data_IF_674842138290
#
_entry.id   IF_674842138290
#
_cell.length_a   1.000
_cell.length_b   1.000
_cell.length_c   1.000
_cell.angle_alpha   90.00
_cell.angle_beta   90.00
_cell.angle_gamma   90.00
#
_symmetry.space_group_name_H-M   'P 1'
#
loop_
_entity.id
_entity.type
_entity.pdbx_description
1 polymer ?
#
# COMPACT_ATOMS: atom_id res chain seq x y z
N UNK A 1 -15.68 -7.53 -14.00
CA UNK A 1 -16.83 -6.60 -13.48
C UNK A 1 -17.94 -7.52 -12.49
N UNK A 2 -18.82 -7.78 -13.33
CA UNK A 2 -19.90 -8.67 -12.21
C UNK A 2 -19.68 -10.24 -11.86
N UNK A 3 -18.67 -10.77 -12.29
CA UNK A 3 -18.20 -11.95 -11.51
C UNK A 3 -17.70 -11.43 -10.40
N UNK A 4 -17.53 -10.51 -10.02
CA UNK A 4 -16.25 -10.67 -8.92
C UNK A 4 -17.44 -9.84 -8.08
N UNK A 5 -18.37 -9.25 -8.37
CA UNK A 5 -19.66 -8.11 -7.64
C UNK A 5 -20.69 -9.26 -7.05
N UNK A 6 -20.38 -10.16 -8.19
CA UNK A 6 -21.38 -11.83 -7.51
C UNK A 6 -20.80 -12.58 -6.11
N UNK A 7 -19.37 -12.56 -6.81
CA UNK A 7 -18.52 -13.52 -5.67
C UNK A 7 -18.47 -12.86 -4.09
N UNK A 8 -18.21 -11.55 -4.43
CA UNK A 8 -17.76 -11.19 -3.01
C UNK A 8 -19.26 -9.79 -3.04
N UNK A 9 -20.05 -10.50 -2.57
CA UNK A 9 -21.46 -8.98 -2.06
C UNK A 9 -20.88 -8.48 -1.06
N UNK A 10 -21.31 -6.91 -0.89
CA UNK A 10 -21.20 -5.75 0.79
C UNK A 10 -21.40 -6.73 1.55
N UNK A 11 -20.34 -7.43 2.43
CA UNK A 11 -21.18 -8.18 3.31
C UNK A 11 -21.17 -7.24 4.82
N UNK A 12 -22.59 -7.32 5.65
CA UNK A 12 -21.84 -6.36 6.89
C UNK A 12 -20.96 -7.39 7.88
N UNK A 13 -20.71 -8.35 7.71
CA UNK A 13 -20.00 -9.67 8.72
C UNK A 13 -18.53 -9.30 7.57
N UNK A 14 -18.21 -8.71 6.72
CA UNK A 14 -17.15 -8.74 5.51
C UNK A 14 -16.56 -7.67 5.05
N UNK A 15 -16.35 -6.50 5.97
CA UNK A 15 -16.15 -5.51 5.25
C UNK A 15 -14.93 -5.66 4.29
N UNK A 16 -13.71 -6.63 4.21
CA UNK A 16 -12.62 -6.87 3.21
C UNK A 16 -13.45 -6.97 1.65
N UNK A 17 -14.73 -7.34 1.61
CA UNK A 17 -15.32 -7.68 0.06
C UNK A 17 -15.62 -6.56 -0.47
N UNK A 18 -15.77 -5.08 0.35
CA UNK A 18 -16.29 -3.94 -0.29
C UNK A 18 -15.05 -2.93 -0.33
N UNK A 19 -13.36 -3.33 0.10
CA UNK A 19 -12.30 -2.70 -0.27
C UNK A 19 -12.21 -3.46 -1.64
N UNK A 20 -11.84 -4.83 -1.72
CA UNK A 20 -11.94 -5.79 -2.68
C UNK A 20 -12.24 -5.23 -4.27
N UNK A 21 -13.63 -5.03 -3.92
CA UNK A 21 -14.11 -4.68 -5.13
C UNK A 21 -13.80 -3.52 -5.75
N UNK A 22 -13.74 -2.37 -4.61
CA UNK A 22 -13.32 -1.18 -4.83
C UNK A 22 -11.72 -1.38 -5.79
N UNK A 23 -11.14 -1.47 -4.86
CA UNK A 23 -9.55 -1.98 -5.84
C UNK A 23 -9.92 -2.85 -6.96
N UNK A 24 -10.19 -4.09 -7.32
CA UNK A 24 -10.42 -4.63 -8.53
C UNK A 24 -11.11 -3.72 -9.77
N UNK A 25 -12.24 -2.54 -9.02
CA UNK A 25 -13.34 -1.88 -9.94
C UNK A 25 -11.87 -0.60 -10.67
N UNK A 26 -11.24 -0.22 -9.64
CA UNK A 26 -9.48 0.79 -10.15
C UNK A 26 -8.55 -0.10 -10.82
N UNK A 27 -8.00 -1.28 -10.34
CA UNK A 27 -6.99 -1.92 -11.39
C UNK A 27 -7.81 -2.02 -12.85
N UNK A 28 -8.82 -2.18 -13.30
CA UNK A 28 -9.53 -2.94 -13.98
C UNK A 28 -9.89 -1.25 -14.86
N UNK A 29 -10.04 -0.28 -14.12
CA UNK A 29 -10.47 0.90 -14.81
C UNK A 29 -8.84 1.01 -16.04
N UNK A 30 -7.96 1.18 -14.89
CA UNK A 30 -6.54 1.75 -15.37
C UNK A 30 -6.21 0.11 -16.36
N UNK A 31 -6.28 -0.83 -16.17
CA UNK A 31 -6.03 -1.54 -17.51
C UNK A 31 -7.05 -1.45 -18.56
N UNK A 32 -8.21 -0.86 -18.29
CA UNK A 32 -8.84 -1.01 -19.99
C UNK A 32 -8.42 0.62 -20.77
N UNK A 33 -7.86 1.42 -19.27
CA UNK A 33 -7.09 2.54 -20.08
C UNK A 33 -5.73 2.55 -20.92
N UNK A 34 -4.96 0.89 -20.82
CA UNK A 34 -3.60 0.82 -21.08
C UNK A 34 -3.86 -0.14 -22.43
N UNK A 35 -5.64 -0.76 -22.60
CA UNK A 35 -5.67 -1.93 -23.56
C UNK A 35 -6.04 -0.86 -24.61
N UNK A 36 -6.80 0.39 -24.39
CA UNK A 36 -7.26 1.31 -25.57
C UNK A 36 -6.02 2.25 -25.45
N UNK A 37 -5.61 2.79 -25.08
CA UNK A 37 -4.43 4.07 -25.76
C UNK A 37 -3.15 3.41 -26.10
N UNK A 38 -2.45 1.92 -26.15
CA UNK A 38 -1.64 1.52 -26.35
C UNK A 38 -1.71 0.59 -27.91
N UNK A 39 -3.11 0.30 -28.26
CA UNK A 39 -2.74 -0.09 -29.50
C UNK A 39 -3.28 1.15 -30.83
N UNK A 40 -3.69 2.15 -29.64
CA UNK A 40 -4.29 3.68 -30.79
C UNK A 40 -2.83 4.36 -30.98
N UNK A 41 -2.02 4.29 -29.77
CA UNK A 41 -0.47 4.71 -30.46
C UNK A 41 0.27 3.89 -31.18
N UNK A 42 0.03 2.65 -31.38
CA UNK A 42 0.87 2.10 -32.75
C UNK A 42 0.13 2.19 -33.88
N UNK A 43 -1.16 2.21 -33.67
CA UNK A 43 -2.14 3.13 -35.42
C UNK A 43 -1.55 4.20 -35.95
N UNK A 44 -1.52 5.40 -34.74
CA UNK A 44 -0.89 6.25 -34.86
C UNK A 44 0.50 6.64 -35.40
N UNK A 45 1.03 5.87 -35.16
CA UNK A 45 2.60 6.03 -35.69
C UNK A 45 2.40 4.89 -36.87
N UNK A 46 1.72 4.25 -37.31
CA UNK A 46 1.51 4.12 -38.77
C UNK A 46 1.01 4.59 -39.48
N UNK A 47 0.51 6.27 -39.02
CA UNK A 47 -0.71 6.73 -40.27
C UNK A 47 -1.53 6.15 -39.93
N UNK A 48 -2.46 5.41 -39.32
CA UNK A 48 -3.25 4.91 -39.80
C UNK A 48 -4.99 5.23 -38.53
N UNK A 49 -4.06 6.52 -37.60
CA UNK A 49 -4.99 7.31 -37.37
C UNK A 49 -4.20 8.55 -36.92
N UNK A 50 -5.01 10.01 -36.68
CA UNK A 50 -4.45 11.09 -36.49
C UNK A 50 -3.46 10.39 -35.12
N UNK A 51 -2.67 11.19 -35.22
CA UNK A 51 -1.86 11.51 -33.97
C UNK A 51 -2.20 12.46 -32.98
N UNK A 52 -3.35 12.85 -31.58
CA UNK A 52 -3.57 13.66 -31.13
C UNK A 52 -2.55 14.27 -30.01
N UNK A 53 -2.29 15.07 -29.58
CA UNK A 53 -1.81 15.87 -28.43
C UNK A 53 -1.60 15.05 -27.18
N UNK A 54 -2.76 13.79 -26.44
CA UNK A 54 -2.98 12.92 -25.98
C UNK A 54 -1.76 11.40 -26.08
N UNK A 55 -1.71 11.38 -27.83
CA UNK A 55 -1.18 10.11 -28.00
C UNK A 55 0.46 10.53 -27.95
N UNK A 56 1.11 12.16 -28.42
CA UNK A 56 2.03 12.75 -28.45
C UNK A 56 2.92 12.46 -27.27
N UNK A 57 1.69 13.07 -26.23
CA UNK A 57 2.58 13.07 -24.90
C UNK A 57 2.51 11.67 -24.46
N UNK A 58 1.65 10.73 -24.82
CA UNK A 58 2.45 9.39 -24.53
C UNK A 58 3.35 8.76 -25.00
N UNK A 59 3.43 8.74 -26.28
CA UNK A 59 4.73 8.36 -26.91
C UNK A 59 6.36 9.05 -25.97
N UNK A 60 6.27 10.38 -26.14
CA UNK A 60 7.07 11.19 -25.43
C UNK A 60 7.08 10.70 -24.27
N UNK A 61 6.66 10.17 -23.25
CA UNK A 61 7.10 9.50 -22.20
C UNK A 61 7.12 7.76 -22.04
N UNK A 62 6.92 7.50 -23.29
CA UNK A 62 8.10 5.82 -23.14
C UNK A 62 9.35 6.22 -24.13
N UNK A 63 9.15 7.48 -24.41
CA UNK A 63 10.39 7.71 -24.77
C UNK A 63 11.82 8.26 -24.19
N UNK A 64 11.35 8.55 -22.79
CA UNK A 64 11.97 9.02 -21.69
C UNK A 64 11.42 7.74 -20.46
N UNK A 65 11.15 7.14 -20.75
CA UNK A 65 10.71 5.76 -19.85
C UNK A 65 10.22 6.27 -18.74
N UNK A 66 8.88 7.40 -18.50
CA UNK A 66 8.06 7.68 -17.64
C UNK A 66 6.85 7.08 -17.93
N UNK A 67 5.91 7.02 -16.89
CA UNK A 67 4.59 6.67 -16.93
C UNK A 67 3.81 7.79 -17.88
N UNK A 68 2.89 7.63 -18.56
CA UNK A 68 1.71 8.44 -19.31
C UNK A 68 1.07 9.11 -18.53
N UNK A 69 0.88 10.45 -18.42
CA UNK A 69 -0.17 10.96 -17.34
C UNK A 69 -1.58 10.84 -17.27
N UNK A 70 -1.78 10.16 -18.74
CA UNK A 70 -3.34 9.43 -18.42
C UNK A 70 -3.42 8.12 -17.80
N UNK A 71 -2.22 7.41 -17.70
CA UNK A 71 -2.13 6.53 -16.64
C UNK A 71 -2.04 6.59 -15.28
N UNK A 72 -1.07 7.68 -15.00
CA UNK A 72 -0.88 7.79 -13.47
C UNK A 72 -1.96 8.70 -12.99
N UNK A 73 -3.16 9.52 -13.57
CA UNK A 73 -4.22 10.15 -12.99
C UNK A 73 -5.02 8.87 -12.62
N UNK A 74 -5.31 7.89 -13.28
CA UNK A 74 -6.17 6.57 -13.26
C UNK A 74 -5.70 5.70 -12.21
N UNK A 75 -3.74 5.57 -12.07
CA UNK A 75 -2.84 4.59 -11.60
C UNK A 75 -2.79 4.98 -10.09
N UNK A 76 -1.81 3.80 -9.39
CA UNK A 76 -1.84 4.37 -7.79
C UNK A 76 -0.43 5.43 -7.99
N UNK A 77 -0.60 5.64 -7.00
CA UNK A 77 0.74 6.89 -6.77
C UNK A 77 1.79 6.25 -6.82
N UNK A 78 2.97 6.68 -7.23
CA UNK A 78 4.03 5.89 -7.93
C UNK A 78 5.55 7.11 -8.23
N UNK A 79 6.47 6.92 -7.94
CA UNK A 79 7.61 7.79 -8.37
C UNK A 79 8.87 6.47 -9.10
N UNK A 80 8.32 5.51 -10.07
CA UNK A 80 8.85 4.49 -10.13
C UNK A 80 8.82 4.89 -12.18
N UNK A 81 9.99 4.60 -12.49
CA UNK A 81 10.19 4.54 -14.11
C UNK A 81 9.33 3.78 -15.09
N UNK A 82 8.76 3.65 -16.14
CA UNK A 82 7.97 2.87 -16.59
C UNK A 82 7.47 1.72 -16.54
N UNK A 83 9.67 1.25 -17.07
CA UNK A 83 10.14 -0.47 -16.87
C UNK A 83 9.37 -0.96 -15.34
N UNK A 84 9.91 -0.36 -14.17
CA UNK A 84 9.38 -0.70 -12.90
C UNK A 84 8.42 -0.60 -12.29
N UNK A 85 7.61 1.06 -13.01
CA UNK A 85 6.05 0.29 -12.68
C UNK A 85 4.70 -0.56 -13.37
N UNK A 86 5.41 -0.85 -14.60
CA UNK A 86 4.55 -2.24 -15.07
C UNK A 86 4.72 -2.80 -14.28
N UNK A 87 6.24 -3.57 -14.42
CA UNK A 87 6.13 -4.57 -13.02
C UNK A 87 5.69 -4.76 -11.67
N UNK A 88 5.51 -3.35 -11.34
CA UNK A 88 4.66 -3.23 -10.08
C UNK A 88 3.35 -3.47 -10.23
N UNK A 89 2.68 -3.52 -11.37
CA UNK A 89 1.48 -2.98 -12.34
C UNK A 89 1.08 -4.66 -12.08
N UNK A 90 2.02 -5.27 -12.40
CA UNK A 90 1.79 -7.25 -12.67
C UNK A 90 1.39 -7.64 -11.63
N UNK A 91 2.83 -7.48 -10.57
CA UNK A 91 2.36 -7.94 -9.07
C UNK A 91 1.58 -7.57 -8.25
N UNK A 92 0.70 -6.10 -8.54
CA UNK A 92 -0.41 -5.61 -7.71
C UNK A 92 -1.86 -6.52 -8.55
N UNK A 93 -1.81 -6.85 -9.61
CA UNK A 93 -2.80 -7.45 -10.18
C UNK A 93 -3.12 -8.63 -10.63
N UNK A 94 -1.47 -9.27 -10.26
CA UNK A 94 -1.75 -10.96 -9.65
C UNK A 94 -2.05 -11.04 -8.03
N UNK A 95 -1.58 -10.16 -7.42
CA UNK A 95 -1.89 -10.04 -6.05
C UNK A 95 -3.86 -10.35 -5.55
N UNK A 96 -4.11 -9.26 -6.63
CA UNK A 96 -6.10 -8.84 -6.36
C UNK A 96 -6.06 -10.24 -6.97
N UNK A 97 -6.01 -10.76 -8.28
CA UNK A 97 -6.39 -11.91 -8.60
C UNK A 97 -6.34 -13.26 -7.76
N UNK A 98 -5.15 -12.94 -7.39
CA UNK A 98 -5.08 -14.37 -5.92
C UNK A 98 -6.12 -14.00 -5.17
N UNK A 99 -6.17 -13.07 -4.81
CA UNK A 99 -7.18 -12.63 -3.12
C UNK A 99 -9.10 -13.19 -4.26
N UNK A 100 -8.84 -12.59 -5.43
CA UNK A 100 -10.34 -13.06 -6.06
C UNK A 100 -10.74 -14.55 -6.29
N UNK A 101 -9.51 -15.12 -6.49
CA UNK A 101 -9.85 -16.69 -7.04
C UNK A 101 -9.94 -17.83 -6.20
N UNK A 102 -9.06 -17.51 -4.86
CA UNK A 102 -8.09 -18.18 -3.24
C UNK A 102 -9.27 -17.73 -2.36
N UNK A 103 -9.76 -16.58 -2.19
CA UNK A 103 -10.26 -15.48 -1.34
C UNK A 103 -9.81 -14.77 -0.51
N UNK A 104 -10.06 -14.69 0.83
CA UNK A 104 -9.08 -13.55 1.59
C UNK A 104 -7.55 -13.85 1.76
N UNK A 105 -7.17 -13.28 1.69
CA UNK A 105 -5.47 -14.11 1.70
C UNK A 105 -4.82 -13.64 3.41
N UNK A 106 -3.92 -14.43 3.72
CA UNK A 106 -3.48 -14.93 5.65
C UNK A 106 -2.74 -13.36 5.74
N UNK A 107 -1.76 -13.13 4.68
CA UNK A 107 -1.29 -11.87 4.81
C UNK A 107 -1.31 -10.74 3.41
N UNK A 108 -1.55 -9.74 3.53
CA UNK A 108 -2.04 -8.56 2.86
C UNK A 108 -0.62 -7.35 2.42
N UNK A 109 -0.01 -7.34 0.90
CA UNK A 109 0.36 -6.42 0.52
C UNK A 109 0.20 -5.11 0.49
N UNK A 110 0.09 -4.46 1.70
CA UNK A 110 -0.73 -3.14 2.31
C UNK A 110 0.13 -1.48 0.85
N UNK A 111 0.93 -2.54 0.20
CA UNK A 111 1.82 -1.45 -0.88
C UNK A 111 0.94 -1.60 -2.22
N UNK A 112 0.44 -2.93 -2.49
CA UNK A 112 -0.30 -3.60 -3.16
C UNK A 112 -1.57 -2.92 -3.54
N UNK A 113 -2.50 -2.44 -2.25
CA UNK A 113 -3.58 -1.21 -2.51
C UNK A 113 -3.08 -0.29 -3.20
N UNK A 114 -4.43 0.30 -3.95
CA UNK A 114 -4.49 1.28 -4.31
C UNK A 114 -5.16 2.70 -3.11
N UNK A 115 -5.71 1.72 -2.41
CA UNK A 115 -6.12 2.89 -0.96
C UNK A 115 -5.97 2.17 0.41
N UNK A 116 -4.78 1.82 0.73
CA UNK A 116 -4.88 1.47 2.22
C UNK A 116 -5.60 2.06 3.18
N UNK A 117 -5.73 2.96 2.85
CA UNK A 117 -6.68 3.40 4.54
C UNK A 117 -8.29 2.95 4.19
N UNK A 118 -9.02 2.67 3.54
CA UNK A 118 -9.95 2.11 2.81
C UNK A 118 -9.76 -0.03 3.65
N UNK A 119 -8.68 0.16 3.77
CA UNK A 119 -8.12 -1.35 3.87
C UNK A 119 -8.48 -1.39 5.68
N UNK A 120 -7.80 -0.05 6.17
CA UNK A 120 -7.17 0.16 7.51
C UNK A 120 -8.66 0.03 8.10
N UNK A 121 -9.32 0.67 7.86
CA UNK A 121 -10.98 1.11 8.17
C UNK A 121 -11.57 -0.24 7.96
N UNK A 122 -11.43 -0.88 7.05
CA UNK A 122 -12.45 -2.13 6.44
C UNK A 122 -12.08 -3.15 8.17
N UNK A 123 -10.99 -3.26 8.45
CA UNK A 123 -10.06 -4.10 9.60
C UNK A 123 -10.78 -3.76 10.79
N UNK A 124 -10.92 -2.72 11.12
CA UNK A 124 -11.19 -1.85 12.17
C UNK A 124 -12.88 -2.06 12.14
N UNK A 125 -13.52 -2.13 11.68
CA UNK A 125 -14.93 -2.30 11.21
C UNK A 125 -15.28 -3.66 11.29
N UNK A 126 -14.46 -4.48 10.84
CA UNK A 126 -15.08 -6.00 11.31
C UNK A 126 -14.70 -6.17 12.62
N UNK A 127 -13.31 -6.08 13.31
CA UNK A 127 -13.30 -6.00 14.68
C UNK A 127 -14.82 -5.12 15.81
N UNK A 128 -14.42 -4.16 14.89
CA UNK A 128 -16.09 -3.14 15.99
C UNK A 128 -17.13 -4.50 16.04
N UNK A 129 -17.79 -4.59 14.42
CA UNK A 129 -18.89 -5.48 14.03
C UNK A 129 -18.83 -6.61 15.66
N UNK A 130 -17.27 -7.90 14.96
CA UNK A 130 -17.19 -8.68 16.11
C UNK A 130 -17.63 -8.68 17.33
N UNK A 131 -16.82 -7.81 17.85
CA UNK A 131 -17.12 -7.15 19.41
C UNK A 131 -18.17 -6.69 20.24
N UNK A 132 -18.91 -6.44 19.33
CA UNK A 132 -19.81 -4.87 19.52
C UNK A 132 -18.75 -3.88 20.20
N UNK A 133 -17.56 -3.32 19.69
CA UNK A 133 -17.73 -2.00 20.30
C UNK A 133 -17.17 -1.13 19.50
N UNK A 134 -17.40 0.22 19.55
CA UNK A 134 -17.48 1.74 18.80
C UNK A 134 -15.81 1.67 18.37
N UNK A 135 -16.20 1.69 17.18
CA UNK A 135 -15.14 1.70 16.35
C UNK A 135 -13.90 3.42 16.88
N UNK A 136 -14.41 4.33 17.19
CA UNK A 136 -13.86 5.38 17.66
C UNK A 136 -13.00 4.75 18.51
N UNK A 137 -13.32 4.35 19.47
CA UNK A 137 -12.50 3.59 20.81
C UNK A 137 -11.38 2.54 19.95
N UNK A 138 -11.35 2.29 18.81
CA UNK A 138 -10.39 1.42 18.24
C UNK A 138 -9.08 1.99 17.85
N UNK A 139 -8.15 1.11 18.29
CA UNK A 139 -6.85 1.61 17.82
C UNK A 139 -5.92 0.57 17.06
N UNK A 140 -4.97 0.55 16.44
CA UNK A 140 -3.64 -0.50 16.08
C UNK A 140 -3.01 -0.48 17.11
N UNK A 141 -2.49 -2.00 17.78
CA UNK A 141 -1.56 -2.72 18.02
C UNK A 141 -0.57 -3.12 16.94
N UNK A 142 0.75 -3.14 17.06
CA UNK A 142 2.09 -3.95 15.64
C UNK A 142 2.66 -4.47 17.16
N UNK A 143 2.84 -5.75 16.14
CA UNK A 143 3.88 -6.91 16.46
C UNK A 143 4.47 -7.20 15.33
N UNK A 144 5.66 -6.51 15.36
CA UNK A 144 6.58 -6.99 14.29
C UNK A 144 7.27 -8.72 14.22
N UNK A 145 6.72 -9.45 13.17
CA UNK A 145 6.96 -10.71 12.99
C UNK A 145 8.47 -10.97 12.34
N UNK A 146 9.57 -10.63 12.96
CA UNK A 146 10.93 -10.84 11.88
C UNK A 146 11.45 -12.13 12.38
N UNK A 147 10.09 -13.26 13.13
CA UNK A 147 10.45 -14.68 13.52
C UNK A 147 10.30 -15.47 12.17
N UNK A 148 9.59 -14.65 11.02
CA UNK A 148 9.53 -15.71 10.24
C UNK A 148 8.90 -14.48 8.62
N UNK A 149 8.94 -15.38 7.72
CA UNK A 149 9.20 -14.57 6.45
C UNK A 149 7.25 -14.66 6.03
N UNK A 150 7.32 -13.74 4.98
CA UNK A 150 5.90 -13.73 4.49
C UNK A 150 5.05 -14.78 4.07
N UNK A 151 6.64 -15.55 3.07
CA UNK A 151 5.45 -16.75 2.48
C UNK A 151 5.17 -18.12 3.66
N UNK A 152 5.77 -17.65 5.04
CA UNK A 152 5.92 -19.02 5.82
C UNK A 152 4.10 -18.66 7.01
N UNK A 153 3.36 -17.44 6.38
CA UNK A 153 2.27 -17.11 6.80
C UNK A 153 1.33 -17.65 6.45
N UNK A 154 0.39 -18.69 6.44
CA UNK A 154 -0.35 -19.37 5.60
C UNK A 154 -1.49 -19.39 6.15
N UNK A 155 -1.77 -19.24 7.42
CA UNK A 155 -3.36 -18.59 8.29
C UNK A 155 -3.36 -17.72 8.65
N UNK A 156 -4.59 -16.95 8.39
CA UNK A 156 -5.04 -16.06 8.64
C UNK A 156 -5.04 -15.50 9.90
N UNK A 157 -4.77 -14.35 10.49
CA UNK A 157 -4.66 -13.91 11.82
C UNK A 157 -6.45 -13.93 12.72
N UNK A 158 -6.09 -14.54 14.14
CA UNK A 158 -7.31 -14.84 14.52
C UNK A 158 -8.27 -13.79 14.75
N UNK A 159 -7.15 -12.41 15.30
CA UNK A 159 -7.87 -11.06 15.28
C UNK A 159 -7.06 -10.29 14.60
N UNK A 160 -7.40 -9.06 13.48
CA UNK A 160 -6.74 -8.46 12.91
C UNK A 160 -5.95 -8.70 11.61
N UNK A 161 -4.85 -8.30 11.20
CA UNK A 161 -4.54 -8.61 9.82
C UNK A 161 -2.83 -8.40 10.19
N UNK A 162 -2.41 -9.76 9.05
CA UNK A 162 -1.09 -8.95 9.09
C UNK A 162 -0.79 -9.37 7.38
N UNK A 163 0.12 -7.75 7.78
CA UNK A 163 0.87 -6.70 6.87
C UNK A 163 2.13 -6.70 6.63
N UNK A 164 2.53 -7.10 5.14
CA UNK A 164 3.91 -6.68 4.71
C UNK A 164 4.19 -5.32 3.43
N UNK A 165 5.02 -4.78 3.22
CA UNK A 165 5.59 -4.51 1.95
C UNK A 165 6.27 -2.96 2.49
N UNK A 166 6.04 -2.91 3.87
CA UNK A 166 6.70 -1.61 4.11
C UNK A 166 8.17 -1.19 4.14
N UNK A 167 8.67 -0.40 3.68
CA UNK A 167 10.03 0.47 3.83
C UNK A 167 10.27 1.44 4.65
N UNK A 168 11.59 1.52 5.56
CA UNK A 168 12.02 2.45 6.14
C UNK A 168 12.65 3.17 5.61
N UNK A 169 13.09 4.34 5.89
CA UNK A 169 14.31 5.47 5.19
C UNK A 169 14.75 5.93 6.65
N UNK A 170 15.96 6.73 6.67
CA UNK A 170 16.63 7.21 7.64
C UNK A 170 16.70 6.21 9.28
N UNK A 171 15.99 4.97 9.55
CA UNK A 171 16.25 3.98 10.14
C UNK A 171 16.41 2.03 9.80
N UNK A 172 16.68 1.59 10.62
CA UNK A 172 16.27 -0.26 10.06
C UNK A 172 15.88 -0.62 10.93
N UNK A 173 15.19 -1.91 10.89
CA UNK A 173 15.09 -2.78 11.61
C UNK A 173 15.93 -3.66 11.80
N UNK A 174 16.35 -3.59 13.69
CA UNK A 174 17.40 -5.40 13.77
C UNK A 174 16.94 -6.21 14.70
N UNK A 175 16.73 -7.33 13.57
CA UNK A 175 16.15 -8.48 13.93
C UNK A 175 16.54 -9.24 14.77
N UNK A 176 17.83 -9.00 15.40
CA UNK A 176 18.77 -9.56 16.34
C UNK A 176 18.21 -9.11 17.98
N UNK A 177 17.86 -7.59 17.87
CA UNK A 177 17.95 -6.77 19.00
C UNK A 177 16.48 -6.87 18.97
N UNK A 178 15.74 -6.86 18.07
CA UNK A 178 14.17 -6.79 17.95
C UNK A 178 13.79 -5.23 18.44
N UNK A 179 14.76 -4.37 17.64
CA UNK A 179 14.71 -2.78 17.93
C UNK A 179 15.11 -1.81 16.60
N UNK A 180 14.53 -0.91 16.80
CA UNK A 180 15.02 0.32 15.44
C UNK A 180 16.13 0.41 15.75
N UNK A 181 17.54 0.25 14.77
CA UNK A 181 18.79 0.56 14.64
C UNK A 181 19.11 1.97 13.33
N UNK A 182 20.50 2.15 13.24
CA UNK A 182 20.71 3.14 12.34
C UNK A 182 20.60 2.53 11.14
N UNK A 183 20.33 3.28 9.92
CA UNK A 183 21.00 2.51 8.38
C UNK A 183 22.18 2.31 8.20
N UNK A 184 22.31 1.12 7.70
CA UNK A 184 23.36 0.33 7.30
C UNK A 184 24.23 1.50 6.28
N UNK A 185 25.45 1.90 6.15
CA UNK A 185 26.25 2.38 5.07
C UNK A 185 25.97 2.37 3.46
N UNK A 186 25.52 3.15 2.52
CA UNK A 186 25.20 3.03 1.26
C UNK A 186 23.85 1.71 1.22
N UNK A 187 23.35 2.23 2.35
CA UNK A 187 21.32 1.21 2.79
C UNK A 187 20.59 2.49 2.60
N UNK A 188 19.62 2.56 1.73
CA UNK A 188 18.70 3.82 1.77
C UNK A 188 17.96 3.52 2.16
N UNK A 189 17.12 2.27 2.18
CA UNK A 189 15.60 1.70 2.62
C UNK A 189 15.77 0.51 3.25
N UNK A 190 14.92 0.21 4.04
CA UNK A 190 15.47 -1.51 5.05
C UNK A 190 13.79 -1.53 4.48
N UNK A 191 13.62 -2.70 4.44
CA UNK A 191 12.10 -3.81 4.21
C UNK A 191 11.83 -4.35 5.93
N UNK A 192 10.55 -4.11 6.27
CA UNK A 192 9.87 -4.22 7.38
C UNK A 192 9.65 -5.22 7.35
N UNK A 193 10.10 -6.55 8.50
CA UNK A 193 9.04 -7.84 8.63
C UNK A 193 8.12 -7.55 8.20
N UNK A 194 7.18 -8.90 8.15
CA UNK A 194 5.30 -8.79 8.50
C UNK A 194 5.63 -8.47 9.65
N UNK A 195 4.40 -7.17 9.92
CA UNK A 195 3.86 -6.94 11.00
C UNK A 195 1.91 -8.00 11.31
N UNK A 196 1.82 -7.70 12.64
CA UNK A 196 0.31 -8.09 13.08
C UNK A 196 -0.18 -6.59 13.78
N UNK A 197 -1.41 -6.56 12.57
CA UNK A 197 -2.04 -5.30 12.88
C UNK A 197 -3.46 -5.37 14.16
N UNK A 198 -3.20 -5.71 15.20
CA UNK A 198 -4.25 -6.23 16.00
C UNK A 198 -5.16 -4.82 16.58
N UNK A 199 -6.38 -5.07 16.67
CA UNK A 199 -7.31 -3.76 16.77
C UNK A 199 -7.46 -4.03 18.31
N UNK A 200 -6.87 -3.27 18.65
CA UNK A 200 -7.18 -2.96 20.32
C UNK A 200 -8.35 -1.79 21.04
N UNK A 201 -8.76 -2.51 22.29
CA UNK A 201 -10.01 -1.57 22.74
C UNK A 201 -9.05 -0.53 23.27
N UNK A 202 -9.65 1.02 22.96
CA UNK A 202 -8.69 2.07 24.71
C UNK A 202 -7.24 2.04 24.65
N UNK A 203 -7.06 2.01 23.70
CA UNK A 203 -5.44 1.34 23.26
C UNK A 203 -4.65 2.60 24.23
N UNK A 204 -3.66 2.61 25.43
CA UNK A 204 -2.68 2.98 25.50
C UNK A 204 -1.45 3.26 24.33
N UNK A 205 -0.82 4.18 24.32
CA UNK A 205 0.82 4.38 23.57
C UNK A 205 1.27 3.77 24.53
N UNK A 206 2.35 2.72 23.90
CA UNK A 206 3.64 2.03 24.80
C UNK A 206 4.57 3.18 24.57
N UNK A 207 5.51 2.89 25.87
CA UNK A 207 7.09 3.75 25.56
C UNK A 207 7.86 2.94 25.32
N UNK A 208 9.03 3.66 24.81
CA UNK A 208 10.00 3.38 23.85
C UNK A 208 9.50 3.07 22.43
N UNK A 209 8.94 3.36 21.72
CA UNK A 209 8.85 3.35 20.22
C UNK A 209 9.06 4.48 19.85
N UNK A 210 9.72 4.86 18.20
CA UNK A 210 9.35 5.38 17.43
C UNK A 210 7.85 5.39 17.08
N UNK A 211 7.21 6.54 16.95
CA UNK A 211 5.84 6.67 16.28
C UNK A 211 5.84 6.94 14.52
N UNK A 212 6.44 6.37 14.51
CA UNK A 212 7.37 5.94 12.80
C UNK A 212 6.07 6.42 11.62
N UNK A 213 5.77 7.61 11.16
CA UNK A 213 4.65 7.69 9.59
C UNK A 213 4.74 6.82 8.52
N UNK A 214 4.05 6.85 8.09
CA UNK A 214 3.98 5.77 7.04
C UNK A 214 3.48 6.71 5.89
N UNK A 215 4.13 6.39 4.61
CA UNK A 215 3.63 7.31 3.18
C UNK A 215 3.52 6.03 2.38
N UNK A 216 2.61 6.72 0.81
CA UNK A 216 2.70 6.12 0.07
C UNK A 216 4.22 6.09 -0.69
N UNK A 217 4.43 7.27 -0.91
CA UNK A 217 5.45 7.50 -2.10
C UNK A 217 7.10 8.66 -1.20
N UNK A 218 8.23 8.51 -1.40
CA UNK A 218 9.35 8.76 -0.64
C UNK A 218 8.78 10.33 -0.64
N UNK A 219 8.50 11.09 -1.67
CA UNK A 219 8.04 12.12 -2.20
C UNK A 219 7.55 13.13 -0.81
N UNK A 220 6.65 12.17 0.00
CA UNK A 220 6.19 12.88 1.03
C UNK A 220 5.09 13.83 0.42
N UNK A 221 4.96 14.34 -0.22
CA UNK A 221 3.69 15.50 -0.94
C UNK A 221 2.31 14.18 -1.54
N UNK A 222 1.73 15.17 -0.90
CA UNK A 222 0.22 14.37 -1.90
C UNK A 222 -0.52 16.48 -1.57
N UNK A 223 -1.77 16.20 -2.21
CA UNK A 223 -3.23 16.71 -1.72
C UNK A 223 -3.75 16.81 -0.50
N UNK A 224 -3.73 18.04 0.45
CA UNK A 224 -4.33 18.14 1.62
C UNK A 224 -6.21 17.79 1.24
N UNK A 225 -6.52 16.86 2.71
CA UNK A 225 -7.69 16.59 2.90
C UNK A 225 -8.39 17.54 3.70
N UNK A 226 -9.83 16.98 3.36
CA UNK A 226 -10.48 17.99 4.25
C UNK A 226 -10.30 17.52 6.05
N UNK A 227 -9.78 16.68 6.01
CA UNK A 227 -9.38 15.57 7.30
C UNK A 227 -7.63 16.22 7.90
N UNK A 228 -7.06 17.33 6.97
CA UNK A 228 -5.88 17.92 7.93
C UNK A 228 -4.98 17.30 6.86
N UNK A 229 -5.13 15.54 6.66
CA UNK A 229 -3.74 14.72 6.24
C UNK A 229 -3.51 14.64 4.81
N UNK A 230 -2.48 14.25 4.35
CA UNK A 230 -2.03 14.39 2.80
C UNK A 230 -2.73 13.44 2.23
N UNK A 231 -2.47 13.17 1.61
CA UNK A 231 -3.54 12.18 0.48
C UNK A 231 -2.35 10.84 0.50
N UNK A 232 -0.67 11.52 0.90
CA UNK A 232 0.59 10.12 0.76
C UNK A 232 0.56 9.94 2.28
N UNK A 233 0.19 10.23 3.13
CA UNK A 233 0.27 9.69 4.47
C UNK A 233 -1.09 8.68 4.56
N UNK A 234 -0.60 7.44 5.53
CA UNK A 234 -1.13 6.56 5.30
C UNK A 234 -1.84 6.24 7.21
N UNK A 235 -1.04 6.23 7.71
CA UNK A 235 -1.22 5.79 9.17
C UNK A 235 0.13 6.30 9.71
N UNK A 236 0.16 6.17 11.30
CA UNK A 236 1.51 5.76 12.10
C UNK A 236 1.29 4.44 13.00
N UNK A 237 3.07 4.49 12.84
CA UNK A 237 3.00 2.26 13.35
C UNK A 237 3.89 2.81 14.27
N UNK A 238 3.80 1.95 15.69
CA UNK A 238 4.57 2.08 16.57
C UNK A 238 5.70 0.64 16.00
N UNK A 239 7.18 1.42 16.02
CA UNK A 239 8.58 0.69 15.89
C UNK A 239 9.41 0.60 17.18
N UNK A 240 9.62 -0.87 17.82
CA UNK A 240 10.19 -0.83 19.75
C UNK A 240 11.53 0.15 19.13
N UNK A 241 12.01 0.49 20.04
CA UNK A 241 13.12 1.65 20.12
C UNK A 241 14.08 1.55 21.53
N UNK A 242 15.54 1.57 21.96
CA UNK A 242 15.91 1.97 23.15
C UNK A 242 16.52 3.33 23.10
N UNK A 243 16.41 3.94 22.06
CA UNK A 243 16.56 5.44 21.72
C UNK A 243 15.37 6.11 21.75
N UNK A 244 15.47 8.16 22.48
CA UNK A 244 14.35 8.95 22.50
C UNK A 244 13.85 9.06 20.84
N UNK A 245 12.39 9.15 20.69
CA UNK A 245 12.23 9.67 19.43
C UNK A 245 12.69 10.44 19.00
N UNK A 246 13.38 11.51 19.16
CA UNK A 246 13.60 12.72 18.80
C UNK A 246 14.72 12.81 18.01
N UNK A 247 15.49 11.04 18.08
CA UNK A 247 16.76 11.08 17.75
C UNK A 247 16.26 10.62 16.11
N UNK A 248 15.39 9.83 16.10
CA UNK A 248 14.96 9.25 15.06
C UNK A 248 14.09 10.48 14.09
N UNK A 249 13.49 11.24 14.90
CA UNK A 249 12.90 11.96 13.92
C UNK A 249 13.29 13.22 13.45
N UNK A 250 14.86 13.27 14.09
CA UNK A 250 15.65 14.08 13.38
C UNK A 250 16.61 13.36 12.20
N UNK A 251 16.68 12.03 12.37
CA UNK A 251 17.24 11.07 11.34
C UNK A 251 16.13 11.50 10.22
N UNK A 252 15.02 11.59 10.08
CA UNK A 252 14.14 11.95 9.50
C UNK A 252 13.41 10.75 8.93
N UNK A 253 13.15 9.31 10.33
CA UNK A 253 12.77 8.20 10.17
C UNK A 253 11.14 8.45 9.38
N UNK A 254 11.03 7.41 8.41
CA UNK A 254 9.89 7.49 7.97
C UNK A 254 9.88 6.03 7.48
N UNK A 255 8.46 5.33 6.94
CA UNK A 255 8.21 4.20 5.93
C UNK A 255 7.36 4.44 5.20
N UNK A 256 7.71 4.13 4.04
CA UNK A 256 7.10 4.13 2.33
C UNK A 256 6.54 2.67 1.69
N UNK A 257 5.27 3.09 1.62
CA UNK A 257 4.77 1.48 0.80
C UNK A 257 5.61 1.40 -0.99
N UNK A 258 5.97 2.47 -1.66
CA UNK A 258 6.37 2.55 -2.55
C UNK A 258 7.65 3.42 -2.95
N UNK A 259 8.84 2.78 -3.87
CA UNK A 259 10.24 3.12 -3.58
C UNK A 259 10.44 3.89 -4.58
N UNK A 260 11.17 4.76 -5.42
CA UNK A 260 11.43 5.32 -6.12
C UNK A 260 12.08 4.05 -7.79
N UNK A 261 12.41 3.17 -7.29
CA UNK A 261 12.92 2.13 -8.31
C UNK A 261 12.41 0.46 -8.69
#
# INVERSE_FOLDING_TARGET
MLAVEEAYPPLYEESMNTVLRQEVLRYNRLLEEIRSTVPELQRALKGLVVMSESLEKMGSAFLTNQVPEAWADKGFLSLKPLSSWLADLIDRVAFMKKWVENGVPPAFWISGLFFPQAFLTGTLQNFSRSKKVAIDRLAFDFTILDDRKVDEITERAAEGVYVYGIFLEGCRWDPTAHLLADSLPKELFCELPPIHFLPVVDREQPKGILHCPIYKVVSRRGTLLTTGHSTNFVLYIDIPSDRDEDIWVRAGAAGFLALKT
#
